data_IF_412956000068
#
_entry.id   IF_412956000068
#
_cell.length_a   1.000
_cell.length_b   1.000
_cell.length_c   1.000
_cell.angle_alpha   90.00
_cell.angle_beta   90.00
_cell.angle_gamma   90.00
#
_symmetry.space_group_name_H-M   'P 1'
#
loop_
_entity.id
_entity.type
_entity.pdbx_description
1 polymer ?
#
# COMPACT_ATOMS: atom_id res chain seq x y z
N UNK A 1 1.62 -3.55 -14.56
CA UNK A 1 0.48 -3.77 -14.20
C UNK A 1 -0.36 -5.49 -13.94
N UNK A 2 0.67 -5.85 -13.29
CA UNK A 2 0.64 -7.47 -12.61
C UNK A 2 0.52 -7.29 -11.12
N UNK A 3 0.38 -5.81 -10.48
CA UNK A 3 0.20 -5.65 -9.08
C UNK A 3 -1.57 -5.57 -9.05
N UNK A 4 -2.12 -5.49 -10.22
CA UNK A 4 -3.60 -5.02 -10.39
C UNK A 4 -4.40 -6.39 -10.66
N UNK A 5 -3.50 -7.40 -11.13
CA UNK A 5 -3.88 -8.71 -11.35
C UNK A 5 -4.71 -9.56 -9.81
N UNK A 6 -4.08 -8.96 -8.81
CA UNK A 6 -4.71 -9.49 -7.28
C UNK A 6 -5.99 -8.79 -7.40
N UNK A 7 -6.83 -8.25 -8.38
CA UNK A 7 -8.41 -8.38 -8.38
C UNK A 7 -8.83 -9.28 -9.02
N UNK A 8 -8.65 -10.28 -9.63
CA UNK A 8 -8.56 -11.69 -10.15
C UNK A 8 -9.20 -12.13 -8.64
N UNK A 9 -8.64 -12.74 -7.88
CA UNK A 9 -8.58 -13.43 -6.84
C UNK A 9 -10.02 -12.73 -5.74
N UNK A 10 -9.54 -11.71 -5.99
CA UNK A 10 -10.69 -10.51 -5.13
C UNK A 10 -12.07 -10.76 -5.40
N UNK A 11 -12.20 -10.64 -6.85
CA UNK A 11 -13.59 -10.48 -7.64
C UNK A 11 -14.29 -11.96 -7.56
N UNK A 12 -13.27 -13.25 -7.13
CA UNK A 12 -13.77 -14.66 -6.46
C UNK A 12 -14.59 -14.62 -5.27
N UNK A 13 -13.79 -13.83 -4.42
CA UNK A 13 -13.93 -13.68 -2.51
C UNK A 13 -15.08 -12.93 -2.21
N UNK A 14 -15.29 -12.08 -3.24
CA UNK A 14 -16.17 -10.92 -3.39
C UNK A 14 -17.58 -11.12 -3.58
N UNK A 15 -18.00 -12.34 -4.50
CA UNK A 15 -19.21 -12.91 -4.72
C UNK A 15 -20.26 -12.67 -4.13
N UNK A 16 -19.75 -13.09 -2.62
CA UNK A 16 -20.76 -13.33 -2.03
C UNK A 16 -20.84 -11.49 -0.99
N UNK A 17 -20.75 -10.76 -1.01
CA UNK A 17 -20.49 -9.41 -0.46
C UNK A 17 -20.81 -8.05 -1.13
N UNK A 18 -20.43 -8.48 -2.68
CA UNK A 18 -21.11 -7.16 -3.73
C UNK A 18 -22.21 -7.34 -3.80
N UNK A 19 -23.27 -8.41 -3.39
CA UNK A 19 -24.84 -8.72 -3.81
C UNK A 19 -25.34 -9.63 -5.16
N UNK A 20 -26.61 -9.32 -5.40
CA UNK A 20 -26.94 -10.32 -6.15
C UNK A 20 -27.52 -8.80 -7.40
N UNK A 21 -27.31 -9.52 -9.12
CA UNK A 21 -28.09 -8.40 -9.76
C UNK A 21 -26.95 -7.22 -10.45
N UNK A 22 -28.25 -5.94 -10.37
CA UNK A 22 -27.59 -4.58 -10.56
C UNK A 22 -26.69 -4.32 -9.76
N UNK A 23 -26.80 -4.53 -8.43
CA UNK A 23 -26.36 -3.80 -7.12
C UNK A 23 -24.45 -5.02 -7.17
N UNK A 24 -24.27 -5.78 -7.61
CA UNK A 24 -22.80 -6.40 -8.20
C UNK A 24 -21.74 -5.27 -8.77
N UNK A 25 -22.61 -5.10 -9.59
CA UNK A 25 -22.07 -3.87 -10.63
C UNK A 25 -21.19 -3.04 -9.60
N UNK A 26 -22.07 -2.29 -8.74
CA UNK A 26 -21.92 -1.42 -7.99
C UNK A 26 -20.53 -1.69 -7.02
N UNK A 27 -21.14 -3.52 -6.77
CA UNK A 27 -20.14 -3.72 -6.05
C UNK A 27 -18.88 -3.65 -5.89
N UNK A 28 -18.56 -4.07 -7.19
CA UNK A 28 -17.43 -4.58 -7.78
C UNK A 28 -17.00 -2.89 -8.34
N UNK A 29 -17.41 -2.10 -8.72
CA UNK A 29 -16.55 -0.78 -8.64
C UNK A 29 -15.70 0.00 -7.71
N UNK A 30 -16.80 -0.47 -6.47
CA UNK A 30 -16.29 -0.05 -5.11
C UNK A 30 -15.59 -1.07 -4.18
N UNK A 31 -14.90 -1.66 -5.14
CA UNK A 31 -13.78 -3.22 -4.36
C UNK A 31 -12.59 -2.65 -4.61
N UNK A 32 -11.52 -2.65 -3.38
CA UNK A 32 -10.46 -2.04 -2.64
C UNK A 32 -10.10 -3.20 -2.13
N UNK A 33 -8.59 -3.07 -1.77
CA UNK A 33 -8.25 -3.92 -0.95
C UNK A 33 -8.22 -3.85 0.48
N UNK A 34 -8.65 -2.82 1.09
CA UNK A 34 -9.18 -2.46 2.32
C UNK A 34 -10.73 -2.86 2.81
N UNK A 35 -11.71 -2.50 1.98
CA UNK A 35 -12.87 -3.27 1.47
C UNK A 35 -13.04 -4.66 1.67
N UNK A 36 -12.10 -5.44 0.90
CA UNK A 36 -11.79 -6.80 0.69
C UNK A 36 -11.91 -7.44 2.11
N UNK A 37 -10.41 -6.93 2.76
CA UNK A 37 -10.26 -7.41 3.98
C UNK A 37 -10.91 -6.96 5.09
N UNK A 38 -11.40 -5.72 5.30
CA UNK A 38 -12.36 -5.68 6.64
C UNK A 38 -14.15 -6.32 6.13
N UNK A 39 -14.12 -7.12 5.46
CA UNK A 39 -15.56 -7.60 4.73
C UNK A 39 -14.93 -8.82 5.10
N UNK A 40 -14.05 -9.70 4.99
CA UNK A 40 -13.47 -10.87 4.65
C UNK A 40 -13.33 -10.97 6.59
N UNK A 41 -13.19 -10.22 7.19
CA UNK A 41 -12.31 -10.30 8.49
C UNK A 41 -13.78 -10.07 9.71
N UNK A 42 -14.80 -9.97 9.35
CA UNK A 42 -16.13 -10.32 9.90
C UNK A 42 -16.72 -11.71 10.13
N UNK A 43 -17.41 -12.10 11.38
CA UNK A 43 -17.90 -13.23 11.59
C UNK A 43 -19.14 -13.73 11.21
N UNK A 44 -19.88 -12.59 11.06
CA UNK A 44 -21.53 -12.58 10.35
C UNK A 44 -21.78 -12.12 9.27
N UNK A 45 -22.42 -13.08 7.88
CA UNK A 45 -22.45 -12.70 6.49
C UNK A 45 -22.88 -11.03 6.73
N UNK A 46 -24.08 -10.69 7.50
CA UNK A 46 -24.46 -9.47 7.66
C UNK A 46 -23.66 -8.42 7.94
N UNK A 47 -22.52 -8.42 8.62
CA UNK A 47 -21.56 -7.68 8.69
C UNK A 47 -20.53 -7.45 7.95
N UNK A 48 -20.20 -8.93 7.22
CA UNK A 48 -19.36 -9.00 6.35
C UNK A 48 -19.84 -7.97 5.40
N UNK A 49 -20.95 -7.63 4.59
CA UNK A 49 -21.41 -7.29 3.97
C UNK A 49 -21.57 -5.44 3.95
N UNK A 50 -21.65 -5.38 5.43
CA UNK A 50 -21.89 -3.73 5.90
C UNK A 50 -20.66 -3.05 6.12
N UNK A 51 -19.61 -4.07 6.25
CA UNK A 51 -18.34 -3.55 6.18
C UNK A 51 -17.38 -3.41 5.04
N UNK A 52 -17.42 -4.51 4.07
CA UNK A 52 -17.25 -4.21 2.59
C UNK A 52 -17.91 -2.86 2.16
N UNK A 53 -19.19 -2.64 2.35
CA UNK A 53 -19.78 -1.43 1.64
C UNK A 53 -19.54 -0.13 2.36
N UNK A 54 -19.09 -0.17 3.63
CA UNK A 54 -18.87 1.48 4.56
C UNK A 54 -17.54 1.15 4.20
N UNK A 55 -16.71 0.25 4.45
CA UNK A 55 -15.24 0.91 4.19
C UNK A 55 -14.94 1.13 2.44
N UNK A 56 -15.96 0.44 1.61
CA UNK A 56 -15.54 0.92 -0.01
C UNK A 56 -16.48 1.94 -0.52
N UNK A 57 -17.37 2.39 -0.09
CA UNK A 57 -18.00 3.92 0.41
C UNK A 57 -17.10 5.03 0.70
N UNK A 58 -16.92 4.67 2.00
CA UNK A 58 -15.90 5.60 2.55
C UNK A 58 -14.36 5.88 2.13
N UNK A 59 -13.85 4.48 1.04
CA UNK A 59 -12.62 5.09 0.63
C UNK A 59 -12.93 5.85 -0.83
N UNK A 60 -14.28 5.23 -1.55
CA UNK A 60 -14.51 5.88 -2.80
C UNK A 60 -14.92 7.34 -2.72
N UNK A 61 -15.53 7.94 -1.36
CA UNK A 61 -15.84 9.48 -1.21
C UNK A 61 -14.59 10.34 -0.76
N UNK A 62 -13.62 9.53 0.41
CA UNK A 62 -12.94 10.27 0.86
C UNK A 62 -11.35 10.38 -0.04
N UNK A 63 -11.12 9.43 -0.78
CA UNK A 63 -10.10 10.14 -2.13
C UNK A 63 -10.21 11.39 -2.84
N UNK A 64 -11.31 11.35 -3.53
CA UNK A 64 -11.46 12.16 -4.23
C UNK A 64 -11.71 13.71 -3.87
N UNK A 65 -12.38 13.67 -2.43
CA UNK A 65 -12.30 14.49 -1.49
C UNK A 65 -11.02 15.25 -1.02
N UNK A 66 -10.06 14.29 -0.56
CA UNK A 66 -8.72 14.32 0.00
C UNK A 66 -7.35 14.50 -1.32
N UNK A 67 -8.12 14.43 -2.86
CA UNK A 67 -7.31 14.55 -4.07
C UNK A 67 -7.47 16.51 -4.42
N UNK A 68 -8.69 16.46 -4.35
CA UNK A 68 -9.39 18.13 -4.32
C UNK A 68 -8.60 18.97 -2.92
N UNK A 69 -8.79 18.66 -1.77
CA UNK A 69 -8.37 19.32 -1.09
C UNK A 69 -6.91 19.54 -1.23
N UNK A 70 -5.97 18.15 -1.23
CA UNK A 70 -4.35 18.19 -1.59
C UNK A 70 -4.30 18.92 -2.66
N UNK A 71 -4.58 19.11 -4.16
CA UNK A 71 -4.67 19.66 -4.80
C UNK A 71 -4.59 21.39 -4.72
N UNK A 72 -5.79 21.93 -3.66
CA UNK A 72 -5.91 23.15 -3.47
C UNK A 72 -4.91 23.70 -2.33
N UNK A 73 -4.88 22.99 -1.36
CA UNK A 73 -3.62 23.13 -0.46
C UNK A 73 -2.05 23.04 -1.44
N UNK A 74 -1.94 22.39 -2.50
CA UNK A 74 -0.88 22.53 -2.80
C UNK A 74 -0.58 23.36 -3.69
N UNK A 75 -1.49 23.89 -4.39
CA UNK A 75 -1.93 25.45 -5.23
C UNK A 75 -1.13 26.27 -4.47
N UNK A 76 -1.06 26.34 -3.34
CA UNK A 76 -0.94 27.50 -1.84
C UNK A 76 1.02 27.53 -2.32
N UNK A 77 0.98 26.48 -2.28
CA UNK A 77 2.88 25.84 -2.17
C UNK A 77 3.38 25.84 -3.22
N UNK A 78 4.21 27.22 -3.61
CA UNK A 78 5.15 27.33 -4.54
C UNK A 78 6.00 27.01 -5.20
N UNK A 79 7.08 26.15 -4.21
CA UNK A 79 7.80 25.43 -4.37
C UNK A 79 8.11 24.41 -3.21
N UNK A 80 7.35 22.98 -4.29
CA UNK A 80 7.63 21.78 -3.48
C UNK A 80 8.55 21.10 -3.42
N UNK A 81 9.58 21.62 -3.90
CA UNK A 81 11.29 20.81 -3.42
C UNK A 81 11.83 21.18 -2.57
N UNK A 82 11.30 22.34 -1.58
CA UNK A 82 12.01 22.99 -0.49
C UNK A 82 10.95 21.95 0.45
N UNK A 83 10.31 22.12 0.48
CA UNK A 83 9.51 20.69 1.34
C UNK A 83 9.80 19.27 1.75
N UNK A 84 10.73 18.76 1.17
CA UNK A 84 10.85 17.70 1.03
C UNK A 84 10.05 16.64 0.53
N UNK A 85 8.92 17.04 -0.32
CA UNK A 85 7.87 16.60 -0.50
C UNK A 85 7.93 15.19 -1.52
N UNK A 86 8.92 15.08 -2.12
CA UNK A 86 9.35 13.98 -2.68
C UNK A 86 9.78 12.68 -2.14
N UNK A 87 10.60 13.37 -0.72
CA UNK A 87 10.66 12.29 0.46
C UNK A 87 9.41 11.49 1.20
N UNK A 88 7.97 12.29 1.39
CA UNK A 88 6.94 12.10 1.78
C UNK A 88 6.90 10.50 1.49
N UNK A 89 6.22 10.15 0.42
CA UNK A 89 6.07 8.62 0.07
C UNK A 89 7.29 7.35 0.67
N UNK A 90 8.31 7.82 0.49
CA UNK A 90 9.07 7.25 1.15
C UNK A 90 9.57 6.97 2.81
N UNK A 91 9.28 8.04 3.41
CA UNK A 91 8.98 8.16 4.78
C UNK A 91 7.83 7.40 5.42
N UNK A 92 6.82 7.45 4.32
CA UNK A 92 5.53 6.62 5.04
C UNK A 92 5.55 5.27 4.61
N UNK A 93 6.11 4.66 3.88
CA UNK A 93 6.03 3.79 3.69
C UNK A 93 7.41 2.76 4.48
N UNK A 94 8.77 3.67 5.29
CA UNK A 94 9.39 3.31 5.91
C UNK A 94 8.85 3.45 7.52
N UNK A 95 7.76 4.45 7.73
CA UNK A 95 7.57 4.50 9.11
C UNK A 95 6.06 3.22 9.07
N UNK A 96 5.72 2.79 8.19
CA UNK A 96 4.50 1.65 8.46
C UNK A 96 5.62 0.02 8.08
N UNK A 97 6.79 0.53 7.74
CA UNK A 97 7.43 -0.49 7.77
C UNK A 97 8.42 -0.82 9.21
N UNK A 98 8.41 -0.14 10.16
CA UNK A 98 8.91 0.44 11.45
C UNK A 98 8.67 -0.55 12.16
N UNK A 99 7.19 -1.30 12.72
CA UNK A 99 6.56 -1.97 13.68
C UNK A 99 7.11 -3.59 13.00
N UNK A 100 7.05 -3.78 11.81
CA UNK A 100 7.62 -4.97 11.11
C UNK A 100 9.35 -5.62 11.12
N UNK A 101 10.05 -4.40 12.09
CA UNK A 101 11.62 -4.73 12.30
C UNK A 101 11.63 -4.71 13.56
N UNK A 102 11.11 -5.75 14.13
CA UNK A 102 10.99 -6.03 15.71
C UNK A 102 12.57 -6.30 16.34
N UNK A 103 12.85 -7.21 15.26
CA UNK A 103 14.40 -7.72 15.31
C UNK A 103 15.61 -7.35 15.25
N UNK A 104 16.35 -7.24 16.46
CA UNK A 104 17.87 -6.52 16.15
C UNK A 104 18.44 -7.16 15.00
N UNK A 105 18.91 -8.69 14.07
CA UNK A 105 19.00 -8.80 13.03
C UNK A 105 18.20 -8.73 11.88
N UNK A 106 16.76 -8.34 12.09
CA UNK A 106 15.94 -7.89 11.03
C UNK A 106 16.42 -6.70 10.77
N UNK A 107 16.95 -5.55 11.56
CA UNK A 107 16.97 -4.11 11.67
C UNK A 107 18.35 -3.82 11.18
N UNK A 108 18.80 -5.01 11.83
CA UNK A 108 20.65 -5.05 10.92
C UNK A 108 20.91 -5.19 9.74
N UNK A 109 19.90 -6.03 9.13
CA UNK A 109 19.96 -6.79 7.29
C UNK A 109 19.16 -5.27 7.04
N UNK A 110 18.30 -5.05 7.49
CA UNK A 110 17.59 -3.99 6.76
C UNK A 110 18.49 -2.34 6.60
N UNK A 111 19.14 -2.12 7.70
CA UNK A 111 20.26 -1.11 7.91
C UNK A 111 21.38 -1.17 6.83
N UNK A 112 21.93 -2.65 6.47
CA UNK A 112 22.83 -3.03 5.43
C UNK A 112 22.43 -3.15 3.83
N UNK A 113 21.15 -3.63 3.72
CA UNK A 113 20.48 -3.63 2.77
C UNK A 113 20.08 -1.85 2.34
N UNK A 114 19.98 -1.24 3.20
CA UNK A 114 19.69 0.32 2.79
C UNK A 114 20.82 0.98 2.79
N UNK A 115 21.98 0.42 3.42
CA UNK A 115 23.66 0.94 2.71
C UNK A 115 23.88 0.58 1.55
N UNK A 116 23.75 -0.54 1.29
CA UNK A 116 24.23 -1.03 -0.13
C UNK A 116 22.84 -0.46 -1.15
N UNK A 117 21.98 -0.40 -1.14
CA UNK A 117 21.27 0.71 -1.84
C UNK A 117 21.65 1.92 -2.59
N UNK A 118 21.41 2.79 -1.16
CA UNK A 118 22.55 4.59 -1.52
C UNK A 118 23.65 3.82 -1.84
N UNK A 119 24.57 3.30 -1.10
CA UNK A 119 25.90 3.59 -2.24
C UNK A 119 26.15 3.13 -3.34
N UNK A 120 25.32 2.69 -4.22
CA UNK A 120 25.43 1.52 -5.43
C UNK A 120 23.81 2.51 -6.32
N UNK A 121 22.97 3.52 -5.68
CA UNK A 121 22.77 4.63 -6.62
C UNK A 121 23.08 5.11 -7.49
N UNK A 122 24.32 5.95 -7.45
CA UNK A 122 25.21 6.96 -8.41
C UNK A 122 25.62 6.14 -9.21
N UNK A 123 26.13 4.77 -9.19
CA UNK A 123 26.47 4.22 -10.67
C UNK A 123 25.60 3.16 -11.12
N UNK A 124 24.36 2.80 -10.71
CA UNK A 124 23.93 1.85 -11.58
C UNK A 124 22.29 2.56 -11.56
N UNK A 125 21.12 1.74 -12.97
CA UNK A 125 19.93 2.27 -13.35
C UNK A 125 18.93 2.10 -12.10
N UNK A 126 17.99 2.97 -11.93
CA UNK A 126 17.11 3.06 -11.46
C UNK A 126 16.24 1.58 -10.93
N UNK A 127 16.21 1.17 -9.85
CA UNK A 127 15.64 -0.47 -9.90
C UNK A 127 16.67 -1.15 -9.49
N UNK A 128 17.90 -1.04 -9.77
CA UNK A 128 18.76 -2.29 -9.60
C UNK A 128 19.45 -2.06 -8.01
N UNK A 129 19.71 -0.92 -7.86
CA UNK A 129 20.47 -0.80 -6.34
C UNK A 129 18.83 -1.41 -5.40
N UNK A 130 17.73 -1.10 -5.23
CA UNK A 130 16.55 -1.62 -4.78
C UNK A 130 17.36 -3.29 -4.58
N UNK A 131 17.12 -3.99 -5.70
CA UNK A 131 17.50 -5.54 -5.99
C UNK A 131 18.65 -5.89 -5.44
N UNK A 132 20.15 -5.04 -5.05
CA UNK A 132 21.39 -5.35 -4.69
C UNK A 132 21.22 -5.22 -2.91
N UNK A 133 19.94 -4.01 -2.86
CA UNK A 133 19.84 -4.86 -1.49
C UNK A 133 19.48 -5.93 -0.85
N UNK A 134 18.70 -6.90 -1.04
CA UNK A 134 18.57 -7.96 -0.81
C UNK A 134 19.56 -9.13 -0.58
N UNK A 135 21.07 -8.62 -1.21
CA UNK A 135 22.37 -9.47 -1.12
C UNK A 135 22.50 -9.40 1.10
N UNK A 136 21.71 -8.22 1.44
CA UNK A 136 22.03 -8.15 2.89
C UNK A 136 21.39 -9.72 4.23
N UNK A 137 19.78 -9.65 2.95
CA UNK A 137 19.99 -10.99 3.44
C UNK A 137 20.00 -12.39 3.31
N UNK A 138 21.50 -12.78 3.44
CA UNK A 138 22.24 -13.97 3.53
C UNK A 138 22.96 -13.46 4.87
N UNK A 139 22.23 -12.54 5.67
CA UNK A 139 23.12 -12.65 7.31
C UNK A 139 22.03 -12.58 7.91
N UNK A 140 20.78 -12.24 7.59
CA UNK A 140 19.70 -13.02 8.04
C UNK A 140 18.96 -14.31 8.18
N UNK A 141 19.85 -15.26 7.09
CA UNK A 141 19.85 -16.62 6.72
C UNK A 141 20.96 -17.36 7.42
N UNK A 142 22.12 -17.02 7.37
CA UNK A 142 23.42 -17.49 7.90
C UNK A 142 23.19 -17.68 9.81
N UNK A 143 22.67 -19.16 9.80
CA UNK A 143 22.64 -18.93 11.28
C UNK A 143 24.01 -19.31 11.80
#
# INVERSE_FOLDING_TARGET
MLVNSRHIPFSFATNELTGKGAKSLLGYHIMNDESVVFGLAQETESEKRAAFWLCGIGILLCWPIGVVIGEVLGSFISDTHIYGMDAMFPAIILALSLPALSDKRLRLTAIIGAVIAVATTPVLPAGIPVLLALLSLVIYIRK
#
